data_IF_678813867346
#
_entry.id   IF_678813867346
#
_cell.length_a   1.000
_cell.length_b   1.000
_cell.length_c   1.000
_cell.angle_alpha   90.00
_cell.angle_beta   90.00
_cell.angle_gamma   90.00
#
_symmetry.space_group_name_H-M   'P 1'
#
loop_
_entity.id
_entity.type
_entity.pdbx_description
1 polymer ?
#
# COMPACT_ATOMS: atom_id res chain seq x y z
N UNK A 1 -12.78 33.98 -3.36
CA UNK A 1 -11.39 33.21 -3.14
C UNK A 1 -12.48 31.68 -2.99
N UNK A 2 -12.67 30.48 -4.20
CA UNK A 2 -12.66 29.64 -4.23
C UNK A 2 -11.69 28.81 -3.59
N UNK A 3 -11.36 28.20 -2.12
CA UNK A 3 -10.82 27.50 -1.45
C UNK A 3 -10.48 26.41 -2.12
N UNK A 4 -9.00 26.19 -3.14
CA UNK A 4 -8.85 24.29 -3.29
C UNK A 4 -9.45 23.67 -2.61
N UNK A 5 -10.22 23.21 -2.96
CA UNK A 5 -10.71 21.75 -2.27
C UNK A 5 -9.83 20.45 -2.28
N UNK A 6 -8.42 20.86 -1.51
CA UNK A 6 -7.51 19.65 -1.37
C UNK A 6 -8.08 18.40 -1.04
N UNK A 7 -7.17 17.72 -1.07
CA UNK A 7 -7.66 15.97 -0.66
C UNK A 7 -7.79 15.98 0.79
N UNK A 8 -8.43 15.34 1.28
CA UNK A 8 -7.23 14.37 2.91
C UNK A 8 -6.05 14.35 2.43
N UNK A 9 -5.30 14.50 3.30
CA UNK A 9 -3.99 14.11 3.21
C UNK A 9 -3.74 12.28 3.65
N UNK A 10 -3.04 11.86 2.35
CA UNK A 10 -2.70 10.35 2.39
C UNK A 10 -1.46 10.46 3.68
N UNK A 11 -1.99 9.58 4.47
CA UNK A 11 -0.63 8.84 5.48
C UNK A 11 -0.11 8.09 5.61
N UNK A 12 1.01 7.24 4.99
CA UNK A 12 1.20 5.83 5.25
C UNK A 12 2.57 6.02 6.14
N UNK A 13 2.21 5.15 6.78
CA UNK A 13 3.32 4.64 8.20
C UNK A 13 3.89 3.35 7.79
N UNK A 14 4.98 3.51 7.95
CA UNK A 14 5.72 2.35 7.56
C UNK A 14 7.10 2.01 8.52
N UNK A 15 7.87 1.15 8.83
CA UNK A 15 8.80 1.01 9.94
C UNK A 15 9.71 2.08 10.19
N UNK A 16 10.19 2.27 8.85
CA UNK A 16 11.60 3.47 8.52
C UNK A 16 11.05 4.64 8.13
N UNK A 17 9.81 4.95 7.47
CA UNK A 17 9.35 6.23 6.72
C UNK A 17 8.04 6.42 6.98
N UNK A 18 7.36 7.66 7.34
CA UNK A 18 6.33 8.37 7.02
C UNK A 18 5.82 8.80 5.78
N UNK A 19 5.28 8.31 4.53
CA UNK A 19 5.10 8.96 3.58
C UNK A 19 3.83 9.89 3.51
N UNK A 20 3.57 11.12 3.40
CA UNK A 20 2.60 12.04 3.34
C UNK A 20 2.20 12.24 1.87
N UNK A 21 0.97 12.58 1.49
CA UNK A 21 0.83 13.44 0.17
C UNK A 21 -0.61 13.42 0.07
N UNK A 22 -0.82 14.91 -0.35
CA UNK A 22 -1.97 15.77 -0.36
C UNK A 22 -2.29 15.90 -1.42
N UNK A 23 -3.29 15.80 -2.63
CA UNK A 23 -3.92 16.21 -4.10
C UNK A 23 -4.55 17.07 -4.24
N UNK A 24 -4.62 18.14 -5.62
CA UNK A 24 -5.54 18.86 -5.31
C UNK A 24 -6.13 18.43 -6.74
N UNK A 25 -7.91 18.73 -6.85
CA UNK A 25 -8.41 17.99 -7.74
C UNK A 25 -8.17 18.82 -9.24
N UNK A 26 -7.81 18.35 -10.42
CA UNK A 26 -7.37 19.10 -11.76
C UNK A 26 -9.08 19.58 -12.72
N UNK A 27 -9.33 20.52 -13.16
CA UNK A 27 -10.36 20.84 -13.87
C UNK A 27 -10.22 19.94 -15.07
N UNK A 28 -11.71 19.05 -15.56
CA UNK A 28 -11.64 18.10 -16.54
C UNK A 28 -11.29 16.45 -15.94
N UNK A 29 -11.08 16.54 -14.51
CA UNK A 29 -11.20 14.97 -13.62
C UNK A 29 -9.17 15.17 -13.20
N UNK A 30 -8.76 13.46 -12.73
CA UNK A 30 -7.99 13.67 -12.10
C UNK A 30 -7.17 14.52 -11.15
N UNK A 31 -5.83 14.50 -10.45
CA UNK A 31 -5.10 14.98 -9.43
C UNK A 31 -3.80 15.96 -10.10
N UNK A 32 -3.43 16.70 -9.66
CA UNK A 32 -2.23 17.23 -9.23
C UNK A 32 -1.61 17.19 -7.62
N UNK A 33 -0.17 16.90 -7.79
CA UNK A 33 -0.17 16.78 -6.70
C UNK A 33 0.18 18.52 -5.68
N UNK A 34 -0.48 18.52 -4.79
CA UNK A 34 -0.54 20.03 -4.08
C UNK A 34 0.99 19.92 -2.70
N UNK A 35 0.92 18.88 -1.97
CA UNK A 35 2.11 18.47 -1.32
C UNK A 35 2.32 16.90 -1.04
N UNK A 36 3.91 16.62 -0.91
CA UNK A 36 4.28 15.44 -0.77
C UNK A 36 5.94 15.61 0.01
N UNK A 37 5.29 14.59 0.73
CA UNK A 37 6.85 14.00 1.54
C UNK A 37 7.35 12.88 2.25
N UNK A 38 8.61 12.21 2.22
CA UNK A 38 8.74 11.26 3.08
C UNK A 38 9.63 11.48 3.97
N UNK A 39 9.28 11.14 4.80
CA UNK A 39 10.07 11.62 6.84
C UNK A 39 10.34 10.34 7.16
N UNK A 40 11.89 10.18 7.35
CA UNK A 40 12.44 8.93 8.58
C UNK A 40 11.97 9.12 9.72
N UNK A 41 11.49 7.54 10.58
CA UNK A 41 11.24 7.51 11.58
C UNK A 41 12.69 7.25 12.19
N UNK A 42 12.60 7.42 13.56
CA UNK A 42 13.52 7.35 14.74
C UNK A 42 14.07 6.02 14.94
N UNK A 43 14.91 5.58 15.25
CA UNK A 43 15.26 4.10 15.17
C UNK A 43 14.52 3.54 16.59
N UNK A 44 13.77 2.14 16.65
CA UNK A 44 12.70 1.81 17.24
C UNK A 44 11.78 1.66 17.13
N UNK A 45 11.30 3.09 16.17
CA UNK A 45 9.67 2.88 15.58
C UNK A 45 9.22 1.81 15.50
N UNK A 46 7.90 1.40 15.72
CA UNK A 46 7.49 -0.11 15.64
C UNK A 46 6.97 -0.29 14.04
N UNK A 47 6.13 -0.94 13.46
CA UNK A 47 5.64 -1.14 12.68
C UNK A 47 4.32 -0.61 12.60
N UNK A 48 4.21 0.53 11.62
CA UNK A 48 2.41 0.99 11.02
C UNK A 48 1.79 1.92 12.53
N UNK A 49 2.72 2.12 13.41
CA UNK A 49 1.42 2.85 14.29
C UNK A 49 2.41 4.14 14.83
N UNK A 50 2.07 5.23 14.73
CA UNK A 50 3.03 6.44 15.09
C UNK A 50 2.75 6.38 16.73
N UNK A 51 3.98 6.71 17.60
CA UNK A 51 3.48 7.48 18.99
C UNK A 51 2.66 9.06 18.77
N UNK A 52 2.44 9.29 20.11
CA UNK A 52 1.39 10.48 20.37
C UNK A 52 2.90 11.86 19.68
N UNK A 53 4.11 11.62 20.58
CA UNK A 53 4.75 12.84 20.37
C UNK A 53 5.18 12.43 18.71
N UNK A 54 5.61 11.02 18.49
CA UNK A 54 5.81 11.13 17.17
C UNK A 54 4.48 11.72 15.74
N UNK A 55 3.65 11.80 16.30
CA UNK A 55 2.50 12.44 15.21
C UNK A 55 2.78 13.93 15.25
N UNK A 56 3.16 14.42 16.76
CA UNK A 56 3.60 15.38 16.34
C UNK A 56 4.25 16.11 15.68
N UNK A 57 5.49 15.30 15.87
CA UNK A 57 6.84 15.80 15.14
C UNK A 57 6.21 15.94 13.08
N UNK A 58 5.82 14.63 12.97
CA UNK A 58 5.29 14.29 11.24
C UNK A 58 4.50 15.89 11.10
N UNK A 59 3.69 16.22 12.05
CA UNK A 59 2.65 17.30 11.94
C UNK A 59 3.22 19.11 11.81
N UNK A 60 3.98 18.99 12.57
CA UNK A 60 4.81 20.51 12.49
C UNK A 60 5.59 19.85 11.08
N UNK A 61 6.15 19.16 11.03
CA UNK A 61 6.46 19.19 9.58
C UNK A 61 5.74 19.12 8.02
N UNK A 62 5.18 18.29 8.20
CA UNK A 62 3.96 18.33 7.22
C UNK A 62 3.67 20.18 7.23
N UNK A 63 3.06 20.84 8.54
CA UNK A 63 2.03 22.11 7.67
C UNK A 63 3.79 23.24 7.64
N UNK A 64 4.95 22.51 7.54
CA UNK A 64 5.56 23.51 6.55
C UNK A 64 6.31 23.43 5.34
N UNK A 65 5.98 21.83 4.94
CA UNK A 65 6.44 20.87 3.07
C UNK A 65 4.55 21.95 2.86
N UNK A 66 4.25 22.42 3.23
CA UNK A 66 3.09 22.96 2.14
C UNK A 66 1.32 22.22 2.29
N UNK A 67 1.22 20.89 3.25
CA UNK A 67 0.03 20.67 2.87
C UNK A 67 -0.86 21.80 4.38
N UNK A 68 -1.93 21.64 3.77
CA UNK A 68 -3.08 21.95 4.84
C UNK A 68 -4.23 21.26 4.70
N UNK A 69 -5.05 21.76 5.82
CA UNK A 69 -6.03 21.14 6.32
C UNK A 69 -5.78 20.53 7.28
N UNK A 70 -6.45 19.16 8.00
CA UNK A 70 -6.57 18.24 9.42
C UNK A 70 -7.02 17.31 8.96
N UNK A 71 -7.58 17.13 7.78
CA UNK A 71 -7.71 15.71 7.40
C UNK A 71 -7.40 14.92 6.94
N UNK A 72 -6.98 13.90 7.70
CA UNK A 72 -6.26 12.40 7.41
C UNK A 72 -6.77 11.03 6.59
N UNK A 73 -6.43 10.65 6.01
CA UNK A 73 -6.86 9.25 5.68
C UNK A 73 -5.34 7.95 5.62
N UNK A 74 -5.20 7.37 6.65
CA UNK A 74 -4.65 6.34 7.01
C UNK A 74 -4.34 5.15 6.09
N UNK A 75 -3.28 4.17 6.54
CA UNK A 75 -3.53 2.93 5.70
C UNK A 75 -3.66 2.15 7.08
N UNK A 76 -4.34 0.66 7.40
CA UNK A 76 -4.20 -0.08 8.28
C UNK A 76 -2.76 -0.78 8.45
N UNK A 77 -2.17 -1.01 9.52
CA UNK A 77 -0.87 -1.67 9.43
C UNK A 77 -0.47 -3.24 8.68
N UNK A 78 0.04 -3.72 7.84
CA UNK A 78 -0.21 -4.73 6.75
C UNK A 78 0.16 -6.04 7.88
N UNK A 79 0.79 -5.39 9.13
CA UNK A 79 1.39 -6.48 10.23
C UNK A 79 -0.30 -7.00 10.69
N UNK A 80 -0.66 -6.26 10.89
CA UNK A 80 -2.38 -6.10 12.05
C UNK A 80 -3.18 -6.83 11.13
N UNK A 81 -3.52 -6.51 9.54
CA UNK A 81 -4.81 -6.73 9.09
C UNK A 81 -4.78 -8.15 8.69
N UNK A 82 -5.74 -8.55 8.80
CA UNK A 82 -5.85 -9.86 8.27
C UNK A 82 -7.21 -9.95 6.94
N UNK A 83 -7.22 -10.68 6.21
CA UNK A 83 -8.09 -10.87 4.81
C UNK A 83 -8.46 -12.13 4.36
N UNK A 84 -9.90 -12.34 3.55
CA UNK A 84 -10.28 -13.60 3.59
C UNK A 84 -11.13 -13.43 2.10
N UNK A 85 -10.91 -14.24 1.33
CA UNK A 85 -12.01 -14.31 0.37
C UNK A 85 -13.31 -15.12 0.77
N UNK A 86 -14.35 -14.94 0.52
CA UNK A 86 -15.74 -15.85 1.07
C UNK A 86 -16.63 -15.74 -0.22
N UNK A 87 -17.56 -17.11 0.29
CA UNK A 87 -18.44 -17.34 -1.07
C UNK A 87 -19.23 -17.19 -0.12
N UNK A 88 -20.55 -15.94 -0.58
CA UNK A 88 -21.31 -16.00 0.38
C UNK A 88 -23.22 -16.14 -0.01
N UNK A 89 -24.23 -16.03 0.72
CA UNK A 89 -25.29 -16.13 -0.24
C UNK A 89 -25.31 -15.42 -1.11
N UNK A 90 -26.42 -15.58 -2.26
CA UNK A 90 -26.64 -14.14 -3.26
C UNK A 90 -27.19 -13.08 -2.48
N UNK A 91 -26.40 -11.73 -2.97
CA UNK A 91 -27.09 -10.34 -2.88
C UNK A 91 -28.90 -10.41 -2.96
N UNK A 92 -29.02 -11.45 -3.93
CA UNK A 92 -30.56 -11.21 -4.80
C UNK A 92 -31.34 -12.12 -3.35
N UNK A 93 -30.91 -12.93 -2.60
CA UNK A 93 -31.89 -13.43 -1.71
C UNK A 93 -32.12 -12.95 -0.40
N UNK A 94 -31.62 -11.46 -0.40
CA UNK A 94 -31.89 -10.49 0.51
C UNK A 94 -30.67 -10.71 1.68
N UNK A 95 -30.40 -11.67 1.91
CA UNK A 95 -28.94 -11.97 2.71
C UNK A 95 -27.85 -10.56 3.48
N UNK A 96 -27.92 -10.21 4.57
CA UNK A 96 -27.07 -9.43 4.90
C UNK A 96 -25.43 -9.46 4.86
N UNK A 97 -24.73 -9.60 3.58
CA UNK A 97 -23.59 -10.08 2.85
C UNK A 97 -22.58 -9.65 4.02
N UNK A 98 -22.77 -8.60 4.24
CA UNK A 98 -21.86 -7.41 5.15
C UNK A 98 -21.45 -8.07 6.19
N UNK A 99 -22.85 -8.44 6.89
CA UNK A 99 -22.86 -9.13 8.34
C UNK A 99 -22.14 -10.62 8.02
N UNK A 100 -22.51 -11.31 7.30
CA UNK A 100 -22.15 -12.62 6.99
C UNK A 100 -20.66 -12.85 6.98
N UNK A 101 -20.04 -11.72 6.24
CA UNK A 101 -19.24 -11.66 5.78
C UNK A 101 -17.78 -11.22 7.31
N UNK A 102 -18.53 -10.25 7.69
CA UNK A 102 -18.00 -9.85 9.30
C UNK A 102 -17.94 -11.18 10.05
N UNK A 103 -18.91 -11.79 10.42
CA UNK A 103 -18.85 -13.36 11.04
C UNK A 103 -18.08 -14.06 10.58
N UNK A 104 -17.58 -14.16 9.46
CA UNK A 104 -16.95 -15.39 9.08
C UNK A 104 -15.49 -14.98 8.82
N UNK A 105 -15.24 -14.06 8.82
CA UNK A 105 -13.83 -12.88 9.14
C UNK A 105 -13.52 -13.08 10.68
N UNK A 106 -14.35 -12.78 11.12
CA UNK A 106 -14.04 -12.88 12.96
C UNK A 106 -13.50 -14.24 13.57
N UNK A 107 -14.86 -15.11 13.14
CA UNK A 107 -14.48 -16.86 13.39
C UNK A 107 -13.10 -17.18 13.05
N UNK A 108 -12.50 -16.74 11.62
CA UNK A 108 -11.54 -17.68 10.61
C UNK A 108 -10.23 -17.00 11.72
N UNK A 109 -10.45 -15.64 12.58
CA UNK A 109 -9.18 -15.16 13.23
C UNK A 109 -9.38 -15.28 14.94
N UNK A 110 -10.77 -16.22 15.28
CA UNK A 110 -11.16 -17.23 16.24
C UNK A 110 -10.90 -15.55 17.43
N UNK A 111 -12.03 -14.57 17.13
CA UNK A 111 -12.04 -13.20 17.25
C UNK A 111 -13.70 -13.21 17.72
N UNK A 112 -13.96 -12.39 18.56
CA UNK A 112 -15.36 -12.04 18.67
C UNK A 112 -16.14 -10.78 17.75
N UNK A 113 -17.55 -10.53 17.14
CA UNK A 113 -18.05 -9.97 15.63
C UNK A 113 -17.57 -8.32 16.14
N UNK A 114 -17.94 -8.30 17.70
CA UNK A 114 -17.52 -6.99 18.30
C UNK A 114 -16.33 -6.47 18.07
N UNK A 115 -15.05 -7.63 18.18
CA UNK A 115 -13.87 -6.95 18.38
C UNK A 115 -12.98 -6.47 16.96
N UNK A 116 -14.13 -6.58 16.08
CA UNK A 116 -13.17 -6.73 14.36
C UNK A 116 -14.18 -5.63 13.93
N UNK A 117 -13.52 -4.68 13.18
CA UNK A 117 -13.84 -3.86 11.97
C UNK A 117 -13.29 -4.76 10.99
N UNK A 118 -14.11 -4.15 10.09
CA UNK A 118 -14.21 -5.09 8.91
C UNK A 118 -14.58 -4.19 7.40
N UNK A 119 -13.89 -4.27 6.50
CA UNK A 119 -14.38 -3.77 4.69
C UNK A 119 -14.60 -4.47 4.33
N UNK A 120 -15.76 -4.56 3.26
CA UNK A 120 -16.09 -5.64 2.17
C UNK A 120 -16.53 -5.04 1.16
N UNK A 121 -15.77 -5.95 0.16
CA UNK A 121 -16.58 -5.56 -1.50
C UNK A 121 -16.92 -6.64 -2.61
N UNK A 122 -17.26 -6.51 -3.28
CA UNK A 122 -17.47 -7.27 -4.26
C UNK A 122 -16.51 -7.53 -4.84
N UNK A 123 -16.00 -9.03 -5.43
CA UNK A 123 -15.08 -9.37 -6.51
C UNK A 123 -15.90 -10.25 -6.90
N UNK A 124 -15.01 -9.81 -8.81
CA UNK A 124 -15.77 -10.43 -9.31
C UNK A 124 -15.94 -12.29 -9.67
N UNK A 125 -16.68 -12.88 -10.26
CA UNK A 125 -16.90 -14.16 -9.79
C UNK A 125 -15.41 -14.65 -10.57
N UNK A 126 -15.30 -15.88 -9.68
CA UNK A 126 -14.14 -16.61 -9.98
C UNK A 126 -14.72 -17.66 -11.23
N UNK A 127 -14.07 -17.95 -12.34
CA UNK A 127 -14.28 -18.73 -13.31
C UNK A 127 -14.36 -20.45 -12.83
N UNK A 128 -13.83 -20.39 -12.19
CA UNK A 128 -13.42 -22.18 -11.42
C UNK A 128 -13.82 -21.73 -9.80
N UNK A 129 -14.51 -22.71 -9.17
CA UNK A 129 -15.00 -23.30 -7.74
C UNK A 129 -15.77 -22.61 -7.36
N UNK A 130 -16.82 -21.82 -8.02
CA UNK A 130 -17.89 -21.29 -6.98
C UNK A 130 -19.44 -21.23 -7.70
N UNK A 131 -20.30 -22.08 -6.90
CA UNK A 131 -21.87 -21.72 -7.24
C UNK A 131 -22.19 -20.79 -7.92
N UNK A 132 -23.11 -21.07 -8.92
CA UNK A 132 -23.94 -20.46 -9.92
C UNK A 132 -24.36 -18.79 -9.51
N UNK A 133 -24.67 -19.05 -8.24
CA UNK A 133 -25.36 -18.03 -7.81
C UNK A 133 -25.20 -17.25 -6.47
N UNK A 134 -23.64 -17.48 -6.27
CA UNK A 134 -23.09 -17.21 -4.70
C UNK A 134 -22.23 -16.04 -4.81
N UNK A 135 -22.25 -14.66 -4.22
CA UNK A 135 -21.73 -13.63 -3.77
C UNK A 135 -20.49 -14.10 -3.73
N UNK A 136 -19.41 -13.59 -4.77
CA UNK A 136 -18.00 -13.51 -4.05
C UNK A 136 -18.06 -12.32 -3.87
N UNK A 137 -16.83 -12.19 -2.48
CA UNK A 137 -16.14 -10.69 -1.64
C UNK A 137 -15.09 -11.11 -0.93
N UNK A 138 -14.28 -10.16 -0.92
CA UNK A 138 -13.12 -10.02 -0.41
C UNK A 138 -13.31 -9.05 1.28
N UNK A 139 -12.96 -9.57 2.09
CA UNK A 139 -12.83 -8.86 3.72
C UNK A 139 -11.77 -8.62 3.81
N UNK A 140 -11.59 -7.90 4.43
CA UNK A 140 -10.08 -7.13 4.97
C UNK A 140 -10.78 -6.73 6.51
N UNK A 141 -9.76 -7.15 8.03
CA UNK A 141 -10.67 -7.10 9.21
C UNK A 141 -9.08 -6.31 9.97
N UNK A 142 -9.25 -5.55 11.03
CA UNK A 142 -8.24 -4.96 11.81
C UNK A 142 -9.37 -5.07 13.26
N UNK A 143 -8.18 -5.51 14.44
CA UNK A 143 -9.23 -5.45 15.52
C UNK A 143 -9.29 -4.24 15.82
N UNK A 144 -10.75 -3.90 16.60
CA UNK A 144 -11.49 -2.72 17.22
C UNK A 144 -10.33 -2.10 17.93
N UNK A 145 -10.02 -2.21 19.21
CA UNK A 145 -8.94 -1.71 19.65
C UNK A 145 -7.63 -1.48 19.25
N UNK A 146 -6.82 -1.76 18.27
CA UNK A 146 -6.34 -1.75 17.46
C UNK A 146 -6.12 -0.54 16.67
N UNK A 147 -7.47 -0.79 16.32
CA UNK A 147 -8.08 0.87 14.99
C UNK A 147 -8.11 1.59 15.98
N UNK A 148 -8.79 1.80 17.33
CA UNK A 148 -8.76 2.60 17.84
C UNK A 148 -7.31 3.17 18.24
N UNK A 149 -6.59 2.82 19.22
CA UNK A 149 -5.15 3.45 19.12
C UNK A 149 -4.56 3.75 18.13
N UNK A 150 -4.80 3.67 16.96
CA UNK A 150 -4.20 4.20 15.94
C UNK A 150 -4.48 5.50 15.54
N UNK A 151 -5.86 5.61 15.79
CA UNK A 151 -6.65 6.59 15.54
C UNK A 151 -6.14 7.90 16.82
N UNK A 152 -5.94 6.71 18.07
CA UNK A 152 -5.49 8.24 18.73
C UNK A 152 -4.40 8.55 18.86
N UNK A 153 -3.67 7.50 18.49
CA UNK A 153 -2.21 8.31 18.48
C UNK A 153 -2.09 9.90 17.35
N UNK A 154 -2.60 9.61 16.08
CA UNK A 154 -2.94 10.83 15.00
C UNK A 154 -3.71 11.86 15.17
N UNK A 155 -4.67 11.54 16.54
CA UNK A 155 -6.15 13.15 16.59
C UNK A 155 -5.54 13.32 18.02
N UNK A 156 -4.50 12.96 19.29
CA UNK A 156 -4.13 13.29 19.75
C UNK A 156 -3.39 14.47 19.86
N UNK A 157 -2.97 14.71 18.76
CA UNK A 157 -2.20 16.32 18.80
C UNK A 157 -2.66 17.27 17.59
N UNK A 158 -2.49 18.38 17.60
CA UNK A 158 -2.51 19.31 16.72
C UNK A 158 -3.74 19.17 15.35
N UNK A 159 -5.13 18.94 16.33
CA UNK A 159 -6.49 19.00 15.85
C UNK A 159 -6.70 18.23 14.27
N UNK A 160 -5.88 17.18 14.51
CA UNK A 160 -5.68 16.05 13.32
C UNK A 160 -7.28 15.55 13.10
N UNK A 161 -7.96 15.23 12.44
CA UNK A 161 -8.84 14.00 11.83
C UNK A 161 -8.58 13.09 11.10
N UNK A 162 -8.79 12.19 11.90
CA UNK A 162 -8.81 10.80 10.79
C UNK A 162 -10.10 10.75 10.24
N UNK A 163 -10.37 10.81 8.58
CA UNK A 163 -11.37 10.92 8.18
C UNK A 163 -11.09 9.37 7.52
N UNK A 164 -10.61 8.32 7.63
CA UNK A 164 -10.52 7.15 7.47
C UNK A 164 -9.28 6.55 8.12
N UNK A 165 -9.05 5.23 8.12
CA UNK A 165 -8.52 3.95 8.52
C UNK A 165 -8.62 2.98 6.71
N UNK A 166 -7.72 2.91 6.06
CA UNK A 166 -8.27 2.31 4.69
C UNK A 166 -7.50 1.29 4.73
N UNK A 167 -7.88 0.09 3.62
CA UNK A 167 -7.02 -0.91 3.40
C UNK A 167 -5.88 -0.32 2.31
N UNK A 168 -4.16 -0.83 3.13
CA UNK A 168 -3.42 -0.55 2.23
C UNK A 168 -3.24 -1.21 0.29
N UNK A 169 -4.21 -2.45 0.59
CA UNK A 169 -4.31 -2.57 -1.16
C UNK A 169 -4.99 -1.66 -1.56
N UNK A 170 -5.62 -1.32 -1.10
CA UNK A 170 -6.93 -0.57 -1.86
C UNK A 170 -6.36 0.65 -2.14
N UNK A 171 -5.55 1.12 -1.85
CA UNK A 171 -4.52 2.32 -1.68
C UNK A 171 -3.53 2.16 -3.38
N UNK A 172 -2.87 1.36 -2.64
CA UNK A 172 -1.92 0.99 -3.64
C UNK A 172 -2.95 0.35 -5.55
N UNK A 173 -4.14 -0.25 -5.01
CA UNK A 173 -5.44 -0.52 -6.20
C UNK A 173 -5.61 1.03 -7.01
N UNK A 174 -5.03 1.72 -6.24
CA UNK A 174 -6.28 3.22 -6.39
C UNK A 174 -4.90 3.69 -7.37
N UNK A 175 -3.48 3.73 -6.67
CA UNK A 175 -2.25 4.35 -6.94
C UNK A 175 -1.96 4.01 -8.44
N UNK A 176 -1.87 2.66 -8.66
CA UNK A 176 -1.68 1.90 -9.66
C UNK A 176 -2.68 1.64 -10.81
N UNK A 177 -3.76 2.01 -10.56
CA UNK A 177 -5.12 2.32 -11.58
C UNK A 177 -4.69 3.74 -12.32
N UNK A 178 -4.49 4.82 -10.99
CA UNK A 178 -3.94 6.26 -11.98
C UNK A 178 -3.09 6.32 -12.90
N UNK A 179 -2.30 4.99 -12.57
CA UNK A 179 -0.30 5.60 -13.17
C UNK A 179 -0.36 4.39 -14.66
N UNK A 180 -2.21 3.47 -14.41
CA UNK A 180 -1.68 2.56 -15.96
C UNK A 180 -3.11 3.09 -16.79
N UNK A 181 -3.98 4.04 -16.04
CA UNK A 181 -5.06 4.43 -16.23
C UNK A 181 -5.72 3.17 -17.14
N UNK A 182 -6.57 2.87 -18.15
CA UNK A 182 -6.82 1.60 -19.04
C UNK A 182 -6.43 0.98 -19.92
N UNK A 183 -4.86 1.05 -19.47
CA UNK A 183 -3.79 -0.09 -20.28
C UNK A 183 -3.88 -1.44 -19.31
N UNK A 184 -4.55 -2.53 -20.25
CA UNK A 184 -4.70 -4.11 -19.76
C UNK A 184 -6.10 -4.29 -20.07
N UNK A 185 -7.00 -3.29 -20.74
CA UNK A 185 -8.29 -3.96 -20.71
C UNK A 185 -9.40 -4.35 -19.80
N UNK A 186 -10.74 -4.73 -19.94
CA UNK A 186 -11.35 -5.50 -18.92
C UNK A 186 -11.16 -6.55 -19.02
N UNK A 187 -10.62 -7.13 -17.69
CA UNK A 187 -10.74 -8.77 -17.95
C UNK A 187 -9.17 -9.13 -17.36
N UNK A 188 -8.18 -8.49 -17.59
CA UNK A 188 -6.71 -9.08 -17.13
C UNK A 188 -6.74 -8.80 -15.57
N UNK A 189 -5.79 -9.86 -14.91
CA UNK A 189 -5.25 -9.70 -13.80
C UNK A 189 -3.95 -8.96 -13.66
N UNK A 190 -3.94 -7.84 -12.62
CA UNK A 190 -2.79 -7.04 -12.65
C UNK A 190 -2.19 -7.30 -11.32
N UNK A 191 -0.56 -7.69 -11.06
CA UNK A 191 -0.21 -7.72 -9.92
C UNK A 191 0.48 -6.13 -9.65
N UNK A 192 0.15 -6.59 -8.09
CA UNK A 192 1.08 -5.59 -7.23
C UNK A 192 2.05 -5.37 -6.69
N UNK A 193 3.14 -5.23 -6.30
CA UNK A 193 3.86 -5.64 -5.61
C UNK A 193 4.54 -4.51 -4.63
N UNK A 194 4.57 -4.68 -3.19
CA UNK A 194 4.83 -3.40 -2.60
C UNK A 194 5.98 -3.78 -1.75
N UNK A 195 7.73 -3.61 -2.35
CA UNK A 195 8.68 -3.93 -1.36
C UNK A 195 9.08 -3.13 -0.01
N UNK A 196 8.60 -2.63 0.92
CA UNK A 196 8.28 -2.13 2.31
C UNK A 196 9.82 -2.59 3.03
N UNK A 197 9.70 -1.76 3.77
CA UNK A 197 11.18 -2.40 5.11
C UNK A 197 10.58 -3.23 5.58
N UNK A 198 9.55 -3.40 6.48
CA UNK A 198 9.13 -4.36 7.45
C UNK A 198 8.49 -5.78 6.51
N UNK A 199 8.41 -5.78 5.45
CA UNK A 199 7.43 -6.84 4.77
C UNK A 199 7.38 -6.38 3.27
N UNK A 200 6.67 -7.75 2.19
CA UNK A 200 6.34 -7.78 1.11
C UNK A 200 4.99 -7.93 1.19
N UNK A 201 4.44 -7.06 0.06
CA UNK A 201 3.00 -7.24 -0.03
C UNK A 201 2.60 -7.64 -1.77
N UNK A 202 1.51 -8.46 -1.38
CA UNK A 202 1.40 -8.54 -3.12
C UNK A 202 -0.17 -8.83 -3.51
N UNK A 203 -0.51 -7.47 -3.82
CA UNK A 203 -2.37 -7.50 -4.09
C UNK A 203 -2.34 -8.12 -5.63
N UNK A 204 -3.49 -8.44 -5.73
CA UNK A 204 -3.95 -9.13 -7.41
C UNK A 204 -5.53 -8.49 -7.37
N UNK A 205 -5.41 -7.39 -8.85
CA UNK A 205 -6.53 -7.06 -8.77
C UNK A 205 -7.38 -7.63 -10.34
N UNK A 206 -8.33 -7.84 -10.50
CA UNK A 206 -9.32 -8.24 -11.68
C UNK A 206 -10.14 -6.92 -12.00
N UNK A 207 -10.33 -6.49 -12.31
CA UNK A 207 -11.31 -5.57 -13.34
C UNK A 207 -11.60 -4.51 -12.61
N UNK A 208 -10.01 -4.14 -12.07
CA UNK A 208 -10.07 -3.00 -10.63
C UNK A 208 -10.25 -3.63 -9.51
N UNK A 209 -10.70 -4.29 -8.75
CA UNK A 209 -11.22 -4.84 -7.60
C UNK A 209 -9.90 -5.58 -7.07
N UNK A 210 -9.38 -5.56 -5.85
CA UNK A 210 -8.96 -6.02 -5.22
C UNK A 210 -9.10 -7.41 -4.91
N UNK A 211 -8.63 -8.71 -5.62
CA UNK A 211 -9.28 -10.22 -5.28
C UNK A 211 -8.37 -10.89 -4.67
N UNK A 212 -7.33 -11.26 -4.16
CA UNK A 212 -6.04 -11.61 -3.35
C UNK A 212 -5.54 -10.58 -2.95
N UNK A 213 -4.84 -10.86 -1.87
CA UNK A 213 -3.69 -9.91 -1.11
C UNK A 213 -3.05 -10.79 -0.26
N UNK A 214 -1.41 -10.64 -0.21
CA UNK A 214 -1.13 -11.31 0.64
C UNK A 214 0.09 -10.35 1.40
N UNK A 215 0.60 -10.61 2.47
CA UNK A 215 1.72 -10.07 3.24
C UNK A 215 2.57 -11.25 3.44
N UNK A 216 3.95 -11.13 2.71
CA UNK A 216 4.97 -11.37 3.43
C UNK A 216 5.54 -11.47 4.43
N UNK A 217 6.01 -11.30 5.59
CA UNK A 217 6.63 -11.24 6.86
C UNK A 217 8.01 -11.37 6.52
N UNK A 218 9.22 -10.83 6.36
CA UNK A 218 10.64 -11.27 6.43
C UNK A 218 10.98 -11.07 5.05
N UNK A 219 10.31 -10.68 4.51
CA UNK A 219 10.68 -10.67 2.96
C UNK A 219 10.60 -9.09 2.51
N UNK A 220 10.47 -7.68 3.62
CA UNK A 220 11.04 -6.52 3.34
C UNK A 220 12.34 -6.49 3.29
N UNK A 221 12.61 -5.18 3.06
CA UNK A 221 14.59 -4.71 2.96
C UNK A 221 15.37 -4.97 4.31
N UNK A 222 14.01 -4.80 5.35
CA UNK A 222 14.75 -5.48 6.94
C UNK A 222 15.69 -6.11 7.11
N UNK A 223 15.20 -7.46 5.72
CA UNK A 223 16.12 -8.88 6.39
C UNK A 223 17.31 -8.51 4.84
N UNK A 224 17.14 -7.61 4.39
CA UNK A 224 18.33 -7.44 3.15
C UNK A 224 19.33 -6.52 4.37
N UNK A 225 18.90 -5.40 4.90
CA UNK A 225 19.88 -4.66 5.73
C UNK A 225 20.40 -5.57 6.91
N UNK A 226 19.53 -6.56 7.53
CA UNK A 226 20.24 -7.17 8.85
C UNK A 226 21.01 -8.38 7.77
N UNK A 227 21.53 -8.95 7.32
CA UNK A 227 22.06 -10.03 6.38
C UNK A 227 23.27 -8.87 6.00
N UNK A 228 23.38 -7.76 5.29
CA UNK A 228 24.66 -6.42 4.86
C UNK A 228 25.10 -6.53 6.66
N UNK A 229 24.48 -5.69 7.68
CA UNK A 229 24.97 -5.63 8.76
C UNK A 229 26.08 -6.97 9.10
N UNK A 230 25.20 -7.92 9.37
CA UNK A 230 26.01 -9.21 10.07
C UNK A 230 27.68 -9.28 8.97
N UNK A 231 27.09 -9.36 7.67
CA UNK A 231 28.04 -9.39 6.92
C UNK A 231 29.41 -8.57 6.47
N UNK A 232 29.25 -7.24 6.48
CA UNK A 232 30.08 -6.27 6.30
C UNK A 232 30.14 -5.56 7.82
N UNK A 233 30.24 -6.34 8.86
CA UNK A 233 30.67 -6.03 10.44
C UNK A 233 31.59 -4.39 10.01
N UNK A 234 31.24 -3.61 11.08
CA UNK A 234 32.29 -2.05 10.92
C UNK A 234 32.81 -1.62 9.92
N UNK A 235 31.43 -2.09 8.69
CA UNK A 235 31.25 -0.83 8.12
C UNK A 235 30.12 0.44 8.39
N UNK A 236 30.11 1.68 8.50
CA UNK A 236 29.31 2.48 8.95
C UNK A 236 28.66 2.56 7.24
N UNK A 237 27.00 3.30 7.71
CA UNK A 237 26.29 3.56 6.19
C UNK A 237 25.94 2.56 5.34
N UNK A 238 25.11 1.33 6.23
CA UNK A 238 24.10 -0.06 5.23
C UNK A 238 23.08 1.00 4.79
N UNK A 239 22.84 2.26 5.60
CA UNK A 239 21.24 2.10 5.15
C UNK A 239 21.25 3.61 4.00
N UNK A 240 22.70 4.54 3.80
CA UNK A 240 23.15 5.01 2.58
C UNK A 240 23.39 3.68 1.71
N UNK A 241 24.32 2.62 1.81
CA UNK A 241 23.79 1.96 0.75
C UNK A 241 22.90 1.47 0.41
N UNK A 242 21.83 1.00 1.37
CA UNK A 242 20.57 0.42 0.76
C UNK A 242 18.98 1.68 -0.13
N UNK A 243 19.51 2.97 0.59
CA UNK A 243 19.17 4.12 -0.38
C UNK A 243 19.98 4.26 -1.75
N UNK A 244 21.37 3.88 -1.72
CA UNK A 244 21.75 4.15 -3.72
C UNK A 244 20.86 2.87 -4.31
N UNK A 245 20.74 1.62 -3.63
CA UNK A 245 20.48 0.26 -4.60
C UNK A 245 18.87 0.51 -4.65
N UNK A 246 17.94 1.37 -3.55
CA UNK A 246 16.65 1.25 -4.15
C UNK A 246 16.32 2.27 -4.76
N UNK A 247 17.76 3.42 -5.22
CA UNK A 247 17.34 4.98 -5.97
C UNK A 247 17.66 4.34 -7.18
N UNK A 248 18.02 3.24 -7.52
CA UNK A 248 18.52 2.83 -8.66
C UNK A 248 19.70 3.35 -9.58
N UNK A 249 20.68 4.01 -8.16
CA UNK A 249 22.08 4.50 -8.60
C UNK A 249 23.40 4.12 -9.05
N UNK A 250 22.79 2.48 -8.82
CA UNK A 250 24.03 1.47 -8.56
C UNK A 250 25.19 1.71 -7.74
N UNK A 251 25.70 0.70 -6.76
CA UNK A 251 26.53 0.76 -6.05
C UNK A 251 27.93 0.78 -6.98
N UNK A 252 28.67 2.13 -6.72
CA UNK A 252 30.43 2.20 -7.82
C UNK A 252 31.16 1.47 -7.04
N UNK A 253 32.14 0.69 -7.25
CA UNK A 253 32.91 -0.05 -6.91
C UNK A 253 34.10 1.12 -6.65
N UNK A 254 33.76 2.17 -6.53
CA UNK A 254 35.03 3.21 -6.60
C UNK A 254 34.84 3.79 -4.90
N UNK A 255 33.65 3.53 -4.80
CA UNK A 255 33.38 4.09 -3.26
C UNK A 255 33.29 2.95 -1.88
N UNK A 256 32.75 1.96 -2.72
CA UNK A 256 32.61 0.94 -1.63
C UNK A 256 34.20 -0.24 -2.34
N UNK A 257 35.04 -0.62 -1.13
CA UNK A 257 36.10 -1.87 -1.93
C UNK A 257 35.59 -2.90 -2.45
N UNK A 258 35.46 -3.65 -3.77
CA UNK A 258 35.35 -4.26 -4.53
C UNK A 258 34.95 -5.34 -3.83
N UNK A 259 34.92 -5.80 -2.41
CA UNK A 259 34.47 -7.24 -2.01
C UNK A 259 33.11 -6.60 -1.77
N UNK A 260 32.94 -5.66 -1.06
CA UNK A 260 31.83 -5.31 -0.41
C UNK A 260 31.10 -5.09 -1.44
N UNK A 261 31.38 -4.43 -2.33
CA UNK A 261 30.48 -4.14 -3.95
C UNK A 261 29.63 -5.60 -4.19
N UNK A 262 30.51 -6.72 -4.10
CA UNK A 262 30.33 -7.99 -4.73
C UNK A 262 29.34 -8.61 -3.29
N UNK A 263 29.85 -8.28 -2.13
CA UNK A 263 28.76 -8.68 -1.19
C UNK A 263 27.09 -7.69 -1.16
N UNK A 264 27.68 -6.77 -1.67
CA UNK A 264 25.61 -5.87 -1.27
C UNK A 264 24.90 -6.74 -2.38
N UNK A 265 25.57 -7.01 -4.00
CA UNK A 265 24.71 -7.64 -4.70
C UNK A 265 24.24 -8.93 -4.99
N UNK A 266 25.62 -9.57 -4.27
CA UNK A 266 24.69 -11.01 -4.17
C UNK A 266 23.79 -11.09 -2.89
N UNK A 267 23.79 -10.32 -2.12
CA UNK A 267 22.51 -10.29 -0.76
C UNK A 267 21.44 -9.59 -1.75
N UNK A 268 21.48 -8.85 -2.26
CA UNK A 268 20.37 -8.06 -2.82
C UNK A 268 19.48 -9.35 -3.95
N UNK A 269 20.45 -9.52 -4.83
CA UNK A 269 20.36 -10.47 -6.07
C UNK A 269 19.35 -12.07 -5.30
N UNK A 270 19.82 -12.49 -4.58
CA UNK A 270 19.28 -13.56 -3.24
C UNK A 270 17.62 -12.96 -2.66
N UNK A 271 17.86 -11.91 -2.50
CA UNK A 271 16.32 -11.42 -1.84
C UNK A 271 15.38 -10.91 -3.13
N UNK A 272 16.23 -10.34 -4.33
CA UNK A 272 15.23 -10.27 -5.44
C UNK A 272 14.54 -11.81 -5.83
N UNK A 273 15.44 -12.89 -5.85
CA UNK A 273 14.62 -14.16 -5.98
C UNK A 273 13.92 -14.62 -5.06
N UNK A 274 13.82 -14.03 -3.88
CA UNK A 274 12.40 -14.49 -3.14
C UNK A 274 11.51 -13.56 -3.56
N UNK A 275 11.46 -12.73 -3.76
CA UNK A 275 10.33 -11.54 -3.97
C UNK A 275 9.80 -12.51 -5.20
N UNK A 276 10.84 -12.57 -6.28
CA UNK A 276 10.03 -13.30 -7.63
C UNK A 276 9.44 -14.38 -7.04
N UNK A 277 9.85 -15.43 -6.06
CA UNK A 277 9.13 -16.78 -5.80
C UNK A 277 8.06 -16.69 -5.36
N UNK A 278 7.77 -15.97 -5.05
CA UNK A 278 6.39 -15.18 -4.00
C UNK A 278 5.48 -14.78 -4.76
N UNK A 279 5.76 -13.86 -5.70
CA UNK A 279 4.95 -13.46 -6.47
C UNK A 279 4.47 -14.55 -7.75
N UNK A 280 5.36 -15.69 -8.44
CA UNK A 280 5.22 -16.24 -9.06
C UNK A 280 3.81 -17.63 -8.27
N UNK A 281 4.22 -17.23 -6.75
CA UNK A 281 2.73 -18.19 -6.14
C UNK A 281 1.78 -17.55 -5.87
N UNK A 282 1.55 -16.88 -5.94
CA UNK A 282 0.34 -16.03 -5.79
C UNK A 282 -0.06 -15.58 -7.16
N UNK A 283 0.53 -15.33 -8.25
CA UNK A 283 0.08 -15.16 -9.17
C UNK A 283 -0.55 -16.81 -9.95
N UNK A 284 0.47 -17.86 -10.05
CA UNK A 284 0.17 -19.33 -9.59
C UNK A 284 -1.36 -19.47 -9.61
N UNK A 285 -1.83 -19.01 -8.28
CA UNK A 285 -2.91 -19.24 -7.56
C UNK A 285 -4.35 -17.90 -7.68
N UNK A 286 -3.67 -17.21 -8.09
CA UNK A 286 -4.95 -16.12 -9.23
C UNK A 286 -5.41 -16.47 -10.57
N UNK A 287 -4.23 -17.07 -11.21
CA UNK A 287 -4.38 -17.76 -12.59
C UNK A 287 -5.28 -18.49 -12.78
N UNK A 288 -5.26 -19.96 -11.49
CA UNK A 288 -5.81 -21.24 -11.69
C UNK A 288 -7.45 -20.67 -11.36
N UNK A 289 -7.48 -19.80 -10.39
CA UNK A 289 -9.06 -19.08 -9.92
C UNK A 289 -9.87 -18.43 -11.03
N UNK A 290 -8.76 -17.27 -11.88
CA UNK A 290 -9.97 -16.49 -12.71
C UNK A 290 -9.57 -16.74 -14.43
N UNK A 291 -8.81 -17.45 -14.57
CA UNK A 291 -8.45 -18.48 -16.08
C UNK A 291 -8.29 -17.16 -16.98
N UNK A 292 -8.05 -16.03 -16.67
CA UNK A 292 -7.91 -15.00 -17.49
C UNK A 292 -5.98 -14.29 -17.68
N UNK A 293 -5.47 -13.37 -18.56
CA UNK A 293 -4.48 -13.17 -18.77
C UNK A 293 -3.68 -11.70 -17.95
N UNK A 294 -2.70 -11.84 -17.69
CA UNK A 294 -1.67 -10.96 -17.02
C UNK A 294 -1.29 -9.52 -17.58
N UNK A 295 -1.70 -8.93 -17.01
CA UNK A 295 -0.99 -7.55 -17.37
C UNK A 295 0.08 -7.10 -16.58
N UNK A 296 0.74 -5.81 -16.86
CA UNK A 296 1.75 -5.97 -16.15
C UNK A 296 2.35 -5.73 -14.97
N UNK A 297 3.10 -6.10 -14.26
CA UNK A 297 2.99 -6.28 -12.78
C UNK A 297 3.56 -4.63 -12.59
N UNK A 298 3.00 -4.30 -11.49
CA UNK A 298 3.08 -2.80 -10.81
C UNK A 298 4.12 -2.72 -9.61
N UNK A 299 5.53 -2.31 -9.53
CA UNK A 299 6.42 -2.04 -8.21
C UNK A 299 5.96 -0.95 -7.65
N UNK A 300 5.65 -1.21 -6.30
CA UNK A 300 5.81 0.11 -5.31
C UNK A 300 6.45 -0.17 -3.84
N UNK A 301 6.39 1.44 -3.17
CA UNK A 301 7.48 1.12 -2.05
C UNK A 301 8.66 1.17 -2.26
N UNK A 302 9.65 1.34 -1.54
CA UNK A 302 10.85 1.98 -0.92
C UNK A 302 11.63 1.07 -2.52
N UNK A 303 11.70 -0.33 -1.97
CA UNK A 303 12.27 -1.70 -2.80
C UNK A 303 11.90 -1.13 -4.27
N UNK A 304 11.04 -0.74 -4.65
CA UNK A 304 10.36 -0.76 -6.13
C UNK A 304 11.52 -0.22 -7.23
N UNK A 305 12.31 0.44 -6.88
CA UNK A 305 13.67 1.31 -7.65
C UNK A 305 14.69 0.32 -7.70
N UNK A 306 14.73 -1.41 -7.29
CA UNK A 306 15.63 -1.85 -7.09
C UNK A 306 16.10 -2.72 -8.77
N UNK A 307 16.90 -2.79 -9.98
CA UNK A 307 16.70 -2.54 -10.96
C UNK A 307 16.46 -4.26 -11.41
N UNK A 308 17.13 -5.00 -10.23
CA UNK A 308 17.33 -5.73 -10.88
C UNK A 308 16.00 -6.96 -10.27
N UNK A 309 14.89 -6.26 -9.80
CA UNK A 309 13.68 -6.85 -9.86
C UNK A 309 12.87 -6.75 -11.08
N UNK A 310 13.27 -5.42 -11.35
CA UNK A 310 12.08 -5.47 -12.41
C UNK A 310 13.02 -6.68 -13.96
N UNK A 311 14.35 -5.97 -13.73
CA UNK A 311 14.68 -7.36 -14.24
C UNK A 311 13.88 -8.75 -14.89
N UNK A 312 14.62 -9.16 -13.48
CA UNK A 312 13.96 -10.58 -13.09
C UNK A 312 12.77 -11.08 -12.62
N UNK A 313 11.44 -10.15 -12.87
CA UNK A 313 10.27 -10.04 -12.77
C UNK A 313 10.16 -10.46 -14.73
N UNK A 314 10.80 -9.49 -15.33
CA UNK A 314 10.82 -9.78 -17.26
C UNK A 314 11.40 -10.58 -17.46
N UNK A 315 12.93 -11.75 -17.04
CA UNK A 315 12.93 -12.63 -17.46
C UNK A 315 12.62 -13.96 -17.10
N UNK A 316 12.06 -14.22 -15.77
CA UNK A 316 11.68 -15.07 -15.05
C UNK A 316 9.90 -15.51 -15.19
N UNK A 317 9.56 -14.26 -15.15
CA UNK A 317 8.01 -14.50 -15.25
C UNK A 317 6.99 -14.44 -16.67
N UNK A 318 8.03 -13.93 -17.90
CA UNK A 318 7.47 -12.86 -18.83
C UNK A 318 6.90 -12.28 -18.56
N UNK A 319 6.88 -11.09 -17.96
CA UNK A 319 6.04 -10.46 -17.35
C UNK A 319 6.63 -8.95 -17.51
N UNK A 320 5.93 -7.83 -17.92
CA UNK A 320 6.41 -6.52 -17.91
C UNK A 320 6.05 -5.77 -15.99
N UNK A 321 7.26 -5.47 -15.76
CA UNK A 321 7.78 -4.52 -14.78
C UNK A 321 7.55 -3.48 -14.60
N UNK A 322 6.70 -2.28 -14.22
CA UNK A 322 6.50 -0.82 -13.85
C UNK A 322 6.36 -0.28 -12.90
N UNK A 323 7.38 0.45 -12.50
CA UNK A 323 7.68 0.91 -11.21
C UNK A 323 6.52 2.22 -11.28
N UNK A 324 5.78 2.13 -10.13
CA UNK A 324 4.88 3.25 -9.50
C UNK A 324 5.02 4.66 -9.16
N UNK A 325 5.39 5.32 -9.73
CA UNK A 325 6.27 6.98 -8.78
C UNK A 325 4.81 7.37 -8.74
N UNK A 326 5.04 8.96 -8.04
CA UNK A 326 4.24 9.85 -7.58
C UNK A 326 3.71 10.42 -8.89
N UNK A 327 4.63 10.96 -9.81
CA UNK A 327 4.44 11.64 -10.99
C UNK A 327 3.34 10.88 -12.11
N UNK A 328 3.36 9.16 -11.61
CA UNK A 328 2.48 8.69 -13.02
C UNK A 328 1.40 8.85 -12.24
N UNK A 329 0.70 8.87 -11.00
CA UNK A 329 -0.40 8.95 -10.21
C UNK A 329 -1.05 9.78 -10.57
N UNK A 330 -0.63 11.15 -10.21
CA UNK A 330 -0.62 12.45 -10.43
C UNK A 330 -0.29 13.29 -11.07
N UNK A 331 -0.56 14.89 -11.22
CA UNK A 331 -0.06 15.55 -12.28
C UNK A 331 1.00 16.44 -11.39
N UNK A 332 2.14 16.73 -11.79
CA UNK A 332 3.15 17.39 -11.39
C UNK A 332 3.22 18.78 -11.37
N UNK A 333 1.85 19.64 -10.31
CA UNK A 333 2.04 21.06 -11.02
C UNK A 333 3.42 21.87 -10.57
N UNK A 334 3.28 23.51 -10.66
CA UNK A 334 4.10 24.16 -10.31
C UNK A 334 5.10 23.90 -9.50
N UNK A 335 4.62 23.47 -8.64
CA UNK A 335 5.25 23.58 -7.35
C UNK A 335 6.20 22.33 -6.31
N UNK A 336 7.69 22.43 -6.59
CA UNK A 336 8.72 21.15 -5.70
C UNK A 336 8.29 20.03 -5.86
N UNK A 337 8.50 19.45 -7.58
CA UNK A 337 7.74 17.91 -7.93
C UNK A 337 8.72 17.34 -8.38
N UNK A 338 10.35 17.80 -8.75
CA UNK A 338 11.41 17.18 -9.03
C UNK A 338 11.84 15.88 -8.41
N UNK A 339 12.49 15.47 -7.42
CA UNK A 339 13.02 14.22 -6.70
C UNK A 339 11.62 13.78 -6.30
N UNK A 340 10.76 14.06 -5.57
CA UNK A 340 10.12 13.46 -4.68
C UNK A 340 8.68 13.24 -5.91
N UNK A 341 8.55 13.60 -7.42
CA UNK A 341 7.99 12.86 -8.10
C UNK A 341 8.22 11.49 -8.44
N UNK A 342 9.71 11.00 -8.65
CA UNK A 342 10.15 10.14 -8.67
C UNK A 342 10.00 9.28 -7.55
N UNK A 343 9.78 9.02 -6.60
CA UNK A 343 9.71 8.08 -5.07
C UNK A 343 8.43 7.39 -5.57
N UNK A 344 8.87 6.17 -5.72
CA UNK A 344 8.01 4.98 -5.28
C UNK A 344 7.62 4.79 -3.79
N UNK A 345 8.06 5.19 -2.83
CA UNK A 345 7.33 4.95 -1.96
C UNK A 345 6.46 6.01 -1.82
N UNK A 346 6.16 7.12 -1.82
CA UNK A 346 4.94 7.61 -2.17
C UNK A 346 3.50 7.57 -3.07
N UNK A 347 3.86 6.44 -3.68
CA UNK A 347 2.29 6.06 -4.28
C UNK A 347 1.42 5.87 -3.43
N UNK A 348 1.14 4.55 -2.35
CA UNK A 348 0.88 4.64 -1.27
C UNK A 348 -0.26 5.43 -0.69
N UNK A 349 0.88 6.67 -0.55
CA UNK A 349 0.28 7.65 0.43
C UNK A 349 -0.45 8.47 -0.78
N UNK A 350 -0.44 8.51 -1.94
CA UNK A 350 -0.77 8.94 -2.77
C UNK A 350 -2.55 8.44 -3.52
N UNK A 351 -2.63 6.94 -2.88
CA UNK A 351 -3.53 6.20 -3.26
C UNK A 351 -4.68 6.39 -2.16
N UNK A 352 -4.25 6.57 -0.74
CA UNK A 352 -4.56 6.99 0.66
C UNK A 352 -5.59 8.74 0.14
N UNK A 353 -4.47 9.66 -0.13
CA UNK A 353 -5.40 11.11 -0.68
C UNK A 353 -6.51 10.88 -1.31
N UNK A 354 -6.43 9.83 -2.70
CA UNK A 354 -7.04 9.60 -3.64
C UNK A 354 -8.74 9.08 -2.93
N UNK A 355 -8.37 8.64 -2.15
CA UNK A 355 -9.23 7.93 -1.32
C UNK A 355 -10.94 8.79 -1.60
N UNK A 356 -12.35 8.08 -2.21
CA UNK A 356 -13.37 9.07 -2.25
C UNK A 356 -13.74 9.69 -0.76
N UNK A 357 -14.31 10.98 -1.15
CA UNK A 357 -15.58 11.64 -0.44
C UNK A 357 -16.60 10.78 -0.29
N UNK A 358 -17.38 10.21 0.41
CA UNK A 358 -18.56 10.41 1.05
C UNK A 358 -19.49 11.65 -0.24
N UNK A 359 -20.23 10.83 -1.51
CA UNK A 359 -20.24 12.45 -2.51
C UNK A 359 -19.35 12.38 -4.19
N UNK A 360 -18.33 11.70 -4.29
CA UNK A 360 -17.98 11.52 -5.44
C UNK A 360 -18.38 9.98 -5.88
N UNK A 361 -19.44 10.25 -6.61
CA UNK A 361 -19.72 8.57 -6.73
C UNK A 361 -18.71 8.36 -7.44
N UNK A 362 -18.45 7.26 -7.00
CA UNK A 362 -17.17 5.98 -8.31
C UNK A 362 -17.64 4.36 -7.00
N UNK A 363 -19.03 4.14 -7.90
CA UNK A 363 -20.34 3.32 -7.01
C UNK A 363 -19.94 2.12 -7.10
N UNK A 364 -18.47 1.75 -6.74
CA UNK A 364 -17.69 0.43 -6.16
C UNK A 364 -17.16 -0.03 -4.85
N UNK A 365 -16.93 1.72 -4.22
CA UNK A 365 -16.09 1.22 -2.73
C UNK A 365 -16.84 2.47 -1.62
N UNK A 366 -17.46 1.65 -0.56
CA UNK A 366 -18.34 2.30 0.51
C UNK A 366 -17.80 0.88 1.52
N UNK A 367 -17.27 2.02 2.54
CA UNK A 367 -17.51 1.75 4.08
C UNK A 367 -16.58 1.10 4.86
N UNK A 368 -16.10 2.31 5.58
CA UNK A 368 -15.18 1.56 6.91
C UNK A 368 -15.88 2.31 8.07
N UNK A 369 -15.61 3.83 7.93
CA UNK A 369 -16.16 4.82 9.44
C UNK A 369 -17.13 5.02 9.77
N UNK A 370 -18.79 4.53 9.09
CA UNK A 370 -20.14 4.92 9.52
C UNK A 370 -20.22 4.75 11.06
N UNK A 371 -19.30 3.44 11.27
CA UNK A 371 -19.46 2.69 12.48
C UNK A 371 -19.10 3.41 14.12
N UNK A 372 -17.85 3.49 13.82
CA UNK A 372 -16.83 4.26 14.93
C UNK A 372 -17.38 5.67 15.34
N UNK A 373 -17.46 6.96 14.29
CA UNK A 373 -18.64 7.26 15.24
C UNK A 373 -20.08 7.41 16.44
N UNK A 374 -20.72 6.54 16.03
CA UNK A 374 -21.92 6.36 16.35
C UNK A 374 -21.99 6.04 17.94
N UNK A 375 -21.23 5.97 18.82
CA UNK A 375 -20.91 5.19 19.69
C UNK A 375 -20.03 6.26 20.74
N UNK A 376 -19.51 7.00 20.30
CA UNK A 376 -18.88 8.62 21.28
C UNK A 376 -19.63 9.63 21.38
N UNK A 377 -20.94 9.61 21.37
CA UNK A 377 -21.59 10.94 21.12
C UNK A 377 -22.82 10.55 22.33
#
# INVERSE_FOLDING_TARGET
MMGERRTPIGLDVGSKSVSAVQLAPRPGGGFDVAAAVRLPRGAGAGSGALTVDESGRVWEVLCRQGFTGRRVVMAAPETTVFSAALELPPRSSGAPVEELAKQELARSVKREVGEVEVAVWDVPRPTRGGGSEATHVMAMGLGHAEAEALVEAVEAGAGVVVEALDCRCCAMARAGLAATGSEGGAGVLRAIVDLGDAALSVSVLHGGCVVYDRVVKDCGLDSVRRVLQDQLRGVEGVDLLMEAVCGGQGVSSGELGGMAAGTVKGVVEDHVGQVVQELRTVLAYALHKYACGIGPVLLMGPGAGIEELGAKIASELDLVAKVVRLESVAGMGDASAGERGRDAALAVAAGLAMRPRAGIDMSGWRGVLSGLRRKAA
#
